data_IF_737085087720
#
_entry.id   IF_737085087720
#
_cell.length_a   1.000
_cell.length_b   1.000
_cell.length_c   1.000
_cell.angle_alpha   90.00
_cell.angle_beta   90.00
_cell.angle_gamma   90.00
#
_symmetry.space_group_name_H-M   'P 1'
#
loop_
_entity.id
_entity.type
_entity.pdbx_description
1 polymer ?
#
# COMPACT_ATOMS: atom_id res chain seq x y z
N UNK A 1 18.22 1.77 17.38
CA UNK A 1 18.57 0.42 17.40
C UNK A 1 17.80 -0.55 16.35
N UNK A 2 18.35 -0.59 15.03
CA UNK A 2 17.71 -1.23 14.17
C UNK A 2 18.55 -2.88 13.84
N UNK A 3 17.62 -3.88 13.89
CA UNK A 3 18.15 -5.44 13.43
C UNK A 3 17.54 -5.81 12.05
N UNK A 4 18.28 -7.01 12.00
CA UNK A 4 17.19 -8.13 10.82
C UNK A 4 16.06 -8.64 11.39
N UNK A 5 15.59 -8.39 12.59
CA UNK A 5 14.04 -9.07 12.92
C UNK A 5 13.41 -7.43 13.58
N UNK A 6 13.86 -6.71 13.69
CA UNK A 6 13.26 -5.73 14.85
C UNK A 6 13.74 -4.22 14.81
N UNK A 7 13.09 -3.29 15.07
CA UNK A 7 13.38 -1.87 15.93
C UNK A 7 13.18 -2.00 17.13
N UNK A 8 14.11 -1.40 17.46
CA UNK A 8 14.32 -1.02 19.28
C UNK A 8 14.64 0.19 19.44
N UNK A 9 13.88 0.99 20.19
CA UNK A 9 13.91 2.47 20.75
C UNK A 9 15.02 2.46 21.92
N UNK A 10 15.84 2.85 21.98
CA UNK A 10 16.89 2.45 23.54
C UNK A 10 16.64 4.22 24.27
N UNK A 11 16.73 4.29 25.37
CA UNK A 11 17.13 5.10 26.10
C UNK A 11 18.72 4.99 26.71
N UNK A 12 19.45 5.95 26.89
CA UNK A 12 20.82 5.91 26.73
C UNK A 12 20.68 7.20 27.81
N UNK A 13 21.43 6.37 29.22
CA UNK A 13 21.52 7.58 29.95
C UNK A 13 22.95 8.92 30.01
N UNK A 14 23.85 8.05 29.10
CA UNK A 14 24.72 8.82 29.25
C UNK A 14 25.83 8.18 27.52
N UNK A 15 25.82 8.58 26.75
CA UNK A 15 26.80 8.54 25.62
C UNK A 15 27.89 8.21 25.47
N UNK A 16 28.60 8.61 26.29
CA UNK A 16 30.30 8.42 26.39
C UNK A 16 30.71 7.15 27.47
N UNK A 17 29.53 6.44 28.27
CA UNK A 17 29.28 5.65 28.80
C UNK A 17 28.82 4.14 28.53
N UNK A 18 28.94 3.91 27.84
CA UNK A 18 27.89 3.04 27.22
C UNK A 18 28.05 1.30 27.65
N UNK A 19 29.52 1.14 27.95
CA UNK A 19 30.50 0.70 28.13
C UNK A 19 30.01 -0.17 30.05
N UNK A 20 29.65 0.86 30.57
CA UNK A 20 29.59 1.44 32.09
C UNK A 20 28.02 1.19 32.36
N UNK A 21 27.34 1.22 31.93
CA UNK A 21 25.91 1.55 31.39
C UNK A 21 25.16 0.47 31.00
N UNK A 22 24.37 -0.10 31.12
CA UNK A 22 23.51 -0.77 29.78
C UNK A 22 22.07 0.46 29.29
N UNK A 23 21.27 0.50 28.39
CA UNK A 23 20.84 1.19 27.93
C UNK A 23 19.09 0.21 27.61
N UNK A 24 18.61 1.14 28.49
CA UNK A 24 17.40 0.55 28.75
C UNK A 24 16.20 0.26 27.34
N UNK A 25 15.47 -0.81 27.31
CA UNK A 25 14.95 -0.72 25.87
C UNK A 25 13.34 0.56 26.19
N UNK A 26 13.28 1.18 25.71
CA UNK A 26 11.66 1.67 25.61
C UNK A 26 10.46 1.52 24.97
N UNK A 27 10.77 0.58 23.47
CA UNK A 27 9.66 -0.01 22.98
C UNK A 27 11.06 -0.84 21.72
N UNK A 28 10.08 -2.07 21.84
CA UNK A 28 10.59 -2.65 20.93
C UNK A 28 9.20 -3.73 20.15
N UNK A 29 9.79 -3.23 18.71
CA UNK A 29 8.50 -4.18 17.38
C UNK A 29 9.41 -4.69 16.56
N UNK A 30 8.72 -6.03 16.20
CA UNK A 30 9.53 -7.20 14.97
C UNK A 30 9.11 -6.08 13.53
N UNK A 31 9.54 -7.15 12.61
CA UNK A 31 9.31 -6.27 11.41
C UNK A 31 8.23 -6.59 10.74
N UNK A 32 7.50 -7.52 11.09
CA UNK A 32 6.50 -8.11 11.26
C UNK A 32 4.71 -7.17 11.86
N UNK A 33 5.27 -6.81 12.74
CA UNK A 33 4.18 -5.93 13.38
C UNK A 33 4.24 -4.21 12.79
N UNK A 34 5.21 -3.94 11.94
CA UNK A 34 5.30 -2.51 11.51
C UNK A 34 4.36 -2.74 10.16
N UNK A 35 3.81 -1.37 9.71
CA UNK A 35 2.94 -1.55 8.91
C UNK A 35 3.57 -0.34 8.06
N UNK A 36 3.81 1.43 8.60
CA UNK A 36 4.29 1.98 8.16
C UNK A 36 5.23 2.69 8.49
N UNK A 37 6.17 3.79 7.56
CA UNK A 37 7.10 4.76 8.04
C UNK A 37 6.84 6.66 7.53
N UNK A 38 6.48 7.10 8.49
CA UNK A 38 6.18 8.27 8.03
C UNK A 38 7.13 9.30 8.58
N UNK A 39 7.67 10.51 8.13
CA UNK A 39 8.37 12.02 8.19
C UNK A 39 7.13 13.18 8.62
N UNK A 40 7.05 13.43 9.92
CA UNK A 40 6.33 14.49 10.31
C UNK A 40 7.20 16.08 10.69
N UNK A 41 6.74 17.02 9.88
CA UNK A 41 7.14 18.37 9.86
C UNK A 41 6.26 18.82 11.12
N UNK A 42 6.44 18.40 12.41
CA UNK A 42 5.78 19.36 13.67
C UNK A 42 6.30 21.11 13.87
N UNK A 43 6.11 21.19 13.57
CA UNK A 43 6.49 23.11 13.99
C UNK A 43 7.42 23.43 13.13
N UNK A 44 8.08 22.57 12.40
CA UNK A 44 9.27 22.97 11.44
C UNK A 44 9.52 22.75 10.19
N UNK A 45 9.99 23.36 9.23
CA UNK A 45 10.29 23.50 7.63
C UNK A 45 11.04 22.37 7.38
N UNK A 46 11.79 21.04 8.40
CA UNK A 46 12.07 20.11 7.92
C UNK A 46 11.59 19.12 9.01
N UNK A 47 11.64 17.44 8.28
CA UNK A 47 11.15 16.64 9.25
C UNK A 47 11.83 16.43 10.58
N UNK A 48 11.51 16.45 11.56
CA UNK A 48 11.81 16.68 13.22
C UNK A 48 11.14 15.41 13.80
N UNK A 49 10.19 14.45 13.20
CA UNK A 49 9.46 13.76 13.99
C UNK A 49 9.75 12.59 12.71
N UNK A 50 9.66 11.41 13.04
CA UNK A 50 9.61 10.25 12.84
C UNK A 50 8.40 9.17 13.58
N UNK A 51 7.50 8.71 12.26
CA UNK A 51 6.32 7.83 12.84
C UNK A 51 6.29 6.49 12.20
N UNK A 52 6.58 5.55 13.28
CA UNK A 52 6.47 4.19 13.12
C UNK A 52 4.90 3.76 13.28
N UNK A 53 4.17 3.36 12.26
CA UNK A 53 2.60 2.95 12.41
C UNK A 53 2.73 1.07 12.53
N UNK A 54 1.70 1.07 13.50
CA UNK A 54 1.83 -0.83 13.51
C UNK A 54 0.39 -1.51 13.07
N UNK A 55 0.56 -2.73 12.94
CA UNK A 55 -0.38 -3.52 11.61
C UNK A 55 -1.58 -3.64 13.16
N UNK A 56 -0.64 -4.30 14.18
CA UNK A 56 -1.64 -4.46 15.36
C UNK A 56 -1.91 -3.89 16.56
N UNK A 57 -2.84 -2.91 16.95
CA UNK A 57 -2.88 -2.70 18.47
C UNK A 57 -4.41 -2.60 18.46
N UNK A 58 -4.90 -2.88 19.85
CA UNK A 58 -6.27 -2.55 20.62
C UNK A 58 -6.64 -1.01 20.60
N UNK A 59 -7.73 -0.69 20.85
CA UNK A 59 -8.46 0.65 20.40
C UNK A 59 -7.46 1.67 22.10
N UNK A 60 -7.41 0.52 22.77
CA UNK A 60 -6.90 1.31 24.40
C UNK A 60 -4.90 1.93 23.99
N UNK A 61 -4.47 1.37 23.16
CA UNK A 61 -3.13 1.13 22.55
C UNK A 61 -3.17 2.40 21.41
N UNK A 62 -1.63 2.52 21.90
CA UNK A 62 -1.35 3.64 20.37
C UNK A 62 -0.87 2.92 18.96
N UNK A 63 -1.39 3.27 17.69
CA UNK A 63 -1.03 2.49 17.04
C UNK A 63 -0.32 3.02 16.15
N UNK A 64 0.57 4.04 16.59
CA UNK A 64 1.52 4.44 15.84
C UNK A 64 2.96 4.57 17.14
N UNK A 65 4.05 4.31 17.48
CA UNK A 65 5.27 5.24 17.95
C UNK A 65 5.85 6.21 17.17
N UNK A 66 6.06 7.27 17.47
CA UNK A 66 6.14 9.03 17.14
C UNK A 66 7.42 9.08 18.28
N UNK A 67 8.49 9.08 17.23
CA UNK A 67 10.03 9.44 18.13
C UNK A 67 10.23 10.89 17.52
N UNK A 68 10.78 11.80 18.22
CA UNK A 68 11.17 13.40 17.85
C UNK A 68 13.02 12.89 17.80
N UNK A 69 13.29 13.32 17.06
CA UNK A 69 14.47 13.58 16.30
C UNK A 69 15.08 15.25 16.59
N UNK A 70 15.98 14.90 16.82
CA UNK A 70 17.15 16.11 16.35
C UNK A 70 17.64 17.31 15.46
N UNK A 71 16.73 18.29 15.14
CA UNK A 71 17.22 18.92 13.99
C UNK A 71 18.20 19.90 14.24
N UNK A 72 19.46 19.65 13.74
CA UNK A 72 20.76 20.69 13.41
C UNK A 72 20.11 21.72 13.27
N UNK A 73 20.87 22.98 14.08
CA UNK A 73 19.93 24.41 13.26
C UNK A 73 21.12 24.80 12.56
N UNK A 74 22.41 24.41 11.83
CA UNK A 74 23.44 24.49 11.19
C UNK A 74 22.89 24.34 9.46
N UNK A 75 23.03 25.49 9.42
CA UNK A 75 22.37 25.06 8.09
C UNK A 75 23.05 24.56 6.47
N UNK A 76 24.34 23.72 7.49
CA UNK A 76 25.23 23.65 6.32
C UNK A 76 25.12 21.66 5.32
N UNK A 77 23.94 21.78 4.76
CA UNK A 77 23.41 20.83 4.05
C UNK A 77 23.34 19.70 4.44
N UNK A 78 23.54 19.01 5.76
CA UNK A 78 23.02 18.15 6.56
C UNK A 78 21.62 17.66 6.23
N UNK A 79 21.63 16.53 6.22
CA UNK A 79 20.22 15.85 6.18
C UNK A 79 19.57 15.53 7.83
N UNK A 80 18.21 15.95 7.87
CA UNK A 80 17.63 16.26 9.14
C UNK A 80 17.90 14.56 9.93
N UNK A 81 18.23 14.46 10.80
CA UNK A 81 18.28 12.82 11.73
C UNK A 81 17.07 11.76 11.72
N UNK A 82 15.92 12.39 11.45
CA UNK A 82 14.68 11.99 11.22
C UNK A 82 14.85 11.52 9.74
N UNK A 83 15.68 12.45 8.59
CA UNK A 83 15.52 11.54 7.36
C UNK A 83 16.86 10.31 7.26
N UNK A 84 17.75 10.88 8.11
CA UNK A 84 18.81 9.51 8.24
C UNK A 84 18.34 8.27 8.71
N UNK A 85 17.33 8.11 9.77
CA UNK A 85 16.90 7.13 10.74
C UNK A 85 15.76 6.34 9.86
N UNK A 86 15.17 7.17 8.99
CA UNK A 86 13.79 6.82 7.97
C UNK A 86 14.76 5.66 7.19
N UNK A 87 15.68 6.54 6.55
CA UNK A 87 16.28 6.02 5.19
C UNK A 87 16.89 4.39 5.77
N UNK A 88 17.64 4.25 6.62
CA UNK A 88 17.85 3.38 7.58
C UNK A 88 16.96 2.22 8.08
N UNK A 89 15.94 2.55 8.49
CA UNK A 89 14.94 1.27 8.83
C UNK A 89 13.74 0.95 7.48
N UNK A 90 13.34 2.04 6.30
CA UNK A 90 13.19 1.48 5.25
C UNK A 90 14.07 0.26 4.79
N UNK A 91 15.44 0.90 4.45
CA UNK A 91 16.31 -0.15 4.28
C UNK A 91 15.89 -1.50 4.66
N UNK A 92 16.40 -1.61 6.09
CA UNK A 92 16.56 -2.83 6.56
C UNK A 92 14.87 -3.71 6.55
N UNK A 93 13.65 -2.83 6.76
CA UNK A 93 12.56 -3.81 6.40
C UNK A 93 12.45 -4.09 5.14
N UNK A 94 12.33 -3.20 3.93
CA UNK A 94 11.92 -3.74 2.77
C UNK A 94 13.33 -4.73 2.53
N UNK A 95 14.27 -5.04 2.94
CA UNK A 95 14.96 -6.30 2.93
C UNK A 95 14.92 -7.38 3.76
N UNK A 96 14.55 -7.38 5.46
CA UNK A 96 13.30 -8.24 5.51
C UNK A 96 12.20 -8.55 4.67
N UNK A 97 11.41 -7.81 4.18
CA UNK A 97 10.20 -7.95 3.41
C UNK A 97 10.65 -9.05 2.47
N UNK A 98 11.67 -8.58 1.66
CA UNK A 98 12.35 -9.07 0.31
C UNK A 98 13.05 -11.07 1.01
N UNK A 99 13.55 -10.94 2.02
CA UNK A 99 13.57 -12.42 2.53
C UNK A 99 12.61 -12.98 2.70
N UNK A 100 11.62 -12.55 3.54
CA UNK A 100 10.71 -13.50 4.02
C UNK A 100 9.95 -13.78 2.70
N UNK A 101 10.01 -13.08 1.01
CA UNK A 101 9.09 -13.66 0.08
C UNK A 101 9.39 -14.91 -0.07
N UNK A 102 11.41 -14.71 -0.47
CA UNK A 102 11.96 -15.68 -0.84
C UNK A 102 12.03 -16.81 0.21
N UNK A 103 11.61 -16.90 1.44
CA UNK A 103 11.41 -18.35 2.69
C UNK A 103 10.52 -18.73 1.80
N UNK A 104 9.44 -18.20 1.45
CA UNK A 104 7.98 -19.05 0.69
C UNK A 104 8.38 -19.77 -0.38
N UNK A 105 9.18 -19.45 -1.22
CA UNK A 105 9.84 -20.36 -2.38
C UNK A 105 10.26 -21.25 -2.28
N UNK A 106 11.14 -22.14 -1.01
CA UNK A 106 11.81 -23.08 -0.93
C UNK A 106 11.19 -23.80 -1.11
N UNK A 107 10.63 -24.53 -2.64
CA UNK A 107 10.27 -25.94 -2.80
C UNK A 107 11.38 -26.57 -2.34
N UNK A 108 10.87 -28.11 -2.45
CA UNK A 108 12.59 -28.96 -2.38
C UNK A 108 12.56 -29.77 -3.59
N UNK A 109 13.74 -29.21 -4.24
CA UNK A 109 14.02 -29.64 -5.91
C UNK A 109 13.88 -31.12 -6.86
N UNK A 110 13.26 -31.77 -5.95
CA UNK A 110 13.09 -33.13 -6.89
C UNK A 110 11.64 -33.12 -7.00
N UNK A 111 10.67 -32.45 -7.00
CA UNK A 111 9.58 -32.31 -7.81
C UNK A 111 9.44 -31.52 -8.83
N UNK A 112 9.80 -32.44 -10.02
CA UNK A 112 10.06 -30.99 -11.69
C UNK A 112 8.65 -30.67 -12.07
N UNK A 113 8.16 -29.26 -12.10
CA UNK A 113 7.46 -28.59 -12.53
C UNK A 113 5.78 -28.65 -12.18
N UNK A 114 5.56 -27.65 -11.46
CA UNK A 114 4.70 -27.41 -11.34
C UNK A 114 4.03 -26.08 -11.57
N UNK A 115 3.16 -25.66 -12.46
CA UNK A 115 2.49 -24.26 -12.75
C UNK A 115 1.61 -23.64 -12.10
N UNK A 116 1.87 -23.03 -11.13
CA UNK A 116 0.61 -21.99 -10.53
C UNK A 116 -0.31 -21.72 -11.88
N UNK A 117 -1.09 -22.44 -12.37
CA UNK A 117 -2.05 -21.27 -13.15
C UNK A 117 -2.67 -20.88 -11.82
N UNK A 118 -3.15 -19.66 -11.82
CA UNK A 118 -4.43 -18.92 -11.22
C UNK A 118 -5.31 -19.43 -11.96
N UNK A 119 -6.31 -20.30 -11.83
CA UNK A 119 -7.76 -20.37 -12.02
C UNK A 119 -8.74 -19.32 -12.37
N UNK A 120 -8.68 -18.41 -13.26
CA UNK A 120 -9.53 -17.92 -13.95
C UNK A 120 -10.59 -19.12 -14.60
N UNK A 121 -11.14 -20.20 -13.83
CA UNK A 121 -12.57 -20.52 -14.51
C UNK A 121 -13.40 -19.28 -14.59
N UNK A 122 -14.26 -19.27 -15.45
CA UNK A 122 -15.18 -20.60 -16.84
C UNK A 122 -15.01 -19.48 -18.00
N UNK A 123 -15.28 -20.32 -18.89
CA UNK A 123 -15.72 -19.52 -20.75
C UNK A 123 -15.00 -20.75 -21.44
N UNK A 124 -14.90 -21.47 -22.18
CA UNK A 124 -14.85 -22.26 -22.94
C UNK A 124 -14.99 -21.33 -24.17
N UNK A 125 -13.83 -21.07 -25.24
CA UNK A 125 -13.20 -22.63 -26.30
C UNK A 125 -12.15 -22.18 -26.86
N UNK A 126 -11.61 -23.91 -27.15
CA UNK A 126 -10.96 -24.48 -28.73
C UNK A 126 -9.20 -23.07 -29.27
N UNK A 127 -8.20 -24.12 -29.48
CA UNK A 127 -7.55 -24.04 -30.37
C UNK A 127 -6.64 -23.20 -30.61
N UNK A 128 -5.30 -23.31 -30.43
CA UNK A 128 -4.03 -23.55 -31.19
C UNK A 128 -3.90 -22.79 -32.21
N UNK A 129 -2.43 -21.80 -32.19
CA UNK A 129 -1.68 -22.22 -32.94
C UNK A 129 -0.31 -21.47 -32.65
N UNK A 130 0.80 -22.37 -32.95
CA UNK A 130 2.10 -21.85 -32.82
C UNK A 130 2.42 -20.81 -34.29
N UNK A 131 3.19 -20.19 -34.04
CA UNK A 131 4.36 -19.55 -34.35
C UNK A 131 5.02 -18.11 -33.81
N UNK A 132 6.70 -18.19 -33.58
CA UNK A 132 7.30 -18.06 -34.30
C UNK A 132 7.44 -16.56 -34.87
N UNK A 133 8.19 -15.53 -34.08
CA UNK A 133 8.48 -14.39 -34.88
C UNK A 133 9.38 -14.38 -36.31
N UNK A 134 8.60 -13.49 -37.53
CA UNK A 134 9.65 -13.59 -38.62
C UNK A 134 9.27 -12.22 -38.97
N UNK A 135 10.65 -11.30 -39.76
CA UNK A 135 10.24 -9.98 -39.96
C UNK A 135 9.93 -9.34 -40.95
N UNK A 136 9.42 -8.48 -41.08
CA UNK A 136 9.05 -7.42 -42.08
C UNK A 136 8.56 -7.82 -43.63
N UNK A 137 7.02 -7.29 -43.66
CA UNK A 137 6.64 -7.20 -45.12
C UNK A 137 5.85 -5.47 -45.07
N UNK A 138 5.68 -4.52 -46.16
CA UNK A 138 5.17 -3.12 -46.08
C UNK A 138 4.35 -3.22 -47.57
N UNK A 139 2.93 -3.53 -47.59
CA UNK A 139 2.27 -2.62 -49.16
C UNK A 139 1.01 -2.27 -48.40
N UNK A 140 0.33 -1.32 -49.24
CA UNK A 140 -0.68 -0.72 -48.67
C UNK A 140 -1.90 -1.75 -49.95
N UNK A 141 -2.80 -1.52 -49.45
CA UNK A 141 -4.35 -0.63 -49.28
C UNK A 141 -5.42 -1.54 -49.03
N UNK A 142 -6.85 -1.12 -49.29
CA UNK A 142 -7.40 0.21 -47.91
C UNK A 142 -8.61 0.23 -47.83
N UNK A 143 -9.60 -0.31 -46.93
CA UNK A 143 -11.42 0.78 -46.42
C UNK A 143 -11.54 0.54 -45.07
N UNK A 144 -11.58 1.89 -44.89
CA UNK A 144 -13.06 2.09 -43.63
C UNK A 144 -12.91 1.26 -42.94
N UNK A 145 -12.46 1.51 -41.56
CA UNK A 145 -13.55 2.35 -40.39
C UNK A 145 -13.13 2.88 -39.48
N UNK A 146 -13.79 4.26 -38.91
CA UNK A 146 -13.30 5.49 -38.30
C UNK A 146 -12.39 5.44 -37.19
N UNK A 147 -11.22 6.34 -38.00
CA UNK A 147 -10.10 6.47 -36.61
C UNK A 147 -10.84 7.08 -35.25
N UNK A 148 -10.96 5.90 -34.47
CA UNK A 148 -11.35 6.18 -33.30
C UNK A 148 -10.44 7.02 -32.79
N UNK A 149 -10.02 8.17 -32.50
CA UNK A 149 -9.09 8.92 -32.21
C UNK A 149 -9.22 8.46 -30.57
N UNK A 150 -7.43 8.14 -30.39
CA UNK A 150 -7.33 7.59 -29.13
C UNK A 150 -7.33 8.54 -27.92
N UNK A 151 -9.15 8.14 -27.82
CA UNK A 151 -9.73 8.10 -26.18
C UNK A 151 -8.65 8.52 -25.56
N UNK A 152 -8.55 9.14 -24.61
CA UNK A 152 -7.87 9.31 -23.65
C UNK A 152 -8.67 8.53 -22.38
N UNK A 153 -9.45 8.57 -21.90
CA UNK A 153 -10.35 8.43 -20.75
C UNK A 153 -11.64 7.62 -21.97
N UNK A 154 -11.86 5.97 -21.15
CA UNK A 154 -13.08 5.43 -21.05
C UNK A 154 -13.59 5.13 -19.84
N UNK A 155 -15.23 5.03 -19.72
CA UNK A 155 -15.64 4.50 -19.15
C UNK A 155 -15.52 2.65 -18.46
N UNK A 156 -15.49 2.57 -17.17
CA UNK A 156 -15.38 1.59 -16.66
C UNK A 156 -16.57 1.18 -15.86
N UNK A 157 -17.35 -0.36 -15.95
CA UNK A 157 -18.31 -0.38 -15.25
C UNK A 157 -18.47 -1.39 -15.02
N UNK A 158 -17.36 -2.66 -14.85
CA UNK A 158 -16.75 -3.36 -13.68
C UNK A 158 -16.01 -3.19 -12.91
N UNK A 159 -16.02 -3.70 -11.43
CA UNK A 159 -15.57 -3.39 -10.12
C UNK A 159 -14.98 -4.34 -9.23
N UNK A 160 -13.89 -4.48 -8.70
CA UNK A 160 -13.63 -5.41 -7.75
C UNK A 160 -13.56 -5.00 -6.35
N UNK A 161 -14.53 -5.44 -5.74
CA UNK A 161 -14.71 -5.16 -4.07
C UNK A 161 -13.38 -5.36 -3.37
N UNK A 162 -12.95 -3.92 -2.76
CA UNK A 162 -11.28 -3.94 -1.94
C UNK A 162 -11.95 -4.60 -0.78
N UNK A 163 -13.26 -3.61 -0.05
CA UNK A 163 -13.58 -3.58 1.39
C UNK A 163 -14.94 -3.04 1.18
N UNK A 164 -15.41 -3.23 2.69
CA UNK A 164 -16.61 -3.32 3.22
C UNK A 164 -17.34 -2.30 4.53
N UNK A 165 -17.54 -1.60 4.95
CA UNK A 165 -17.35 -1.06 6.23
C UNK A 165 -18.48 -1.44 7.23
N UNK A 166 -18.87 -3.04 7.41
CA UNK A 166 -19.53 -3.84 7.73
C UNK A 166 -18.90 -4.04 9.50
N UNK A 167 -19.27 -3.58 10.66
CA UNK A 167 -18.48 -3.48 11.80
C UNK A 167 -18.97 -5.21 12.39
N UNK A 168 -17.70 -5.12 13.15
CA UNK A 168 -17.94 -6.42 14.30
C UNK A 168 -18.99 -6.59 15.13
N UNK A 169 -19.56 -7.25 15.01
CA UNK A 169 -21.21 -7.47 15.87
C UNK A 169 -20.89 -8.36 16.88
N UNK A 170 -19.83 -7.59 18.11
CA UNK A 170 -19.61 -7.92 19.48
C UNK A 170 -20.44 -8.37 20.11
N UNK A 171 -20.80 -9.58 20.62
CA UNK A 171 -22.47 -9.93 20.83
C UNK A 171 -22.87 -9.53 22.10
N UNK A 172 -23.95 -8.83 22.54
CA UNK A 172 -24.59 -8.75 23.57
C UNK A 172 -24.41 -8.20 25.04
N UNK A 173 -23.59 -6.58 24.71
CA UNK A 173 -23.62 -5.69 26.24
C UNK A 173 -24.84 -5.40 26.32
N UNK A 174 -25.37 -5.20 27.48
CA UNK A 174 -26.77 -4.99 28.39
C UNK A 174 -26.54 -3.92 29.14
N UNK A 175 -25.56 -2.85 29.02
CA UNK A 175 -25.04 -1.47 29.80
C UNK A 175 -24.58 -0.56 29.03
N UNK A 176 -24.12 -0.97 27.44
CA UNK A 176 -24.56 0.09 26.31
C UNK A 176 -25.45 0.44 25.94
N UNK A 177 -25.78 1.67 26.38
CA UNK A 177 -26.66 2.89 25.68
C UNK A 177 -27.02 2.64 24.09
N UNK A 178 -27.93 2.22 23.45
CA UNK A 178 -28.15 3.17 22.25
C UNK A 178 -27.16 4.32 21.81
N UNK A 179 -26.15 4.00 21.42
CA UNK A 179 -25.67 5.47 20.56
C UNK A 179 -26.83 5.23 19.32
N UNK A 180 -27.53 5.99 18.84
CA UNK A 180 -28.42 6.45 17.95
C UNK A 180 -27.90 5.81 16.70
N UNK A 181 -29.18 5.13 15.75
CA UNK A 181 -28.61 4.40 14.85
C UNK A 181 -28.48 5.68 13.73
N UNK A 182 -27.02 6.40 13.44
CA UNK A 182 -26.72 6.53 12.09
C UNK A 182 -27.14 5.73 11.39
N UNK A 183 -28.60 6.64 10.80
CA UNK A 183 -28.51 6.16 9.14
C UNK A 183 -27.30 5.97 7.81
N UNK A 184 -26.22 5.72 8.88
CA UNK A 184 -25.17 5.99 7.78
C UNK A 184 -25.09 4.43 7.22
N UNK A 185 -25.85 4.05 6.24
CA UNK A 185 -25.47 2.84 5.21
C UNK A 185 -23.83 2.52 5.74
N UNK A 186 -23.80 1.19 4.99
CA UNK A 186 -22.17 0.34 4.72
C UNK A 186 -21.78 1.34 3.69
N UNK A 187 -20.26 2.02 3.84
CA UNK A 187 -19.70 2.43 3.11
C UNK A 187 -18.41 0.86 2.16
N UNK A 188 -18.43 1.33 0.99
CA UNK A 188 -17.79 0.26 0.30
C UNK A 188 -16.65 1.00 -0.67
N UNK A 189 -15.46 0.22 -0.65
CA UNK A 189 -14.80 0.79 -1.51
C UNK A 189 -13.87 -0.70 -3.00
N UNK A 190 -14.03 0.09 -3.95
CA UNK A 190 -13.96 -0.74 -5.14
C UNK A 190 -12.88 -0.42 -6.14
N UNK A 191 -12.56 -1.09 -6.72
CA UNK A 191 -11.55 -0.78 -7.94
C UNK A 191 -12.14 -0.94 -9.57
N UNK A 192 -11.95 -0.21 -9.95
CA UNK A 192 -11.89 -0.21 -11.53
C UNK A 192 -11.64 -0.97 -11.89
N UNK A 193 -11.99 -2.84 -12.73
CA UNK A 193 -11.30 -3.46 -13.95
C UNK A 193 -11.10 -2.63 -15.34
N UNK A 194 -9.80 -2.71 -15.61
CA UNK A 194 -9.33 -1.86 -16.35
C UNK A 194 -9.03 -2.84 -17.86
N UNK A 195 -9.47 -2.61 -18.85
CA UNK A 195 -9.71 -2.87 -20.31
C UNK A 195 -7.84 -3.01 -20.68
N UNK A 196 -7.41 -3.86 -21.78
CA UNK A 196 -6.17 -3.90 -22.01
C UNK A 196 -5.82 -2.39 -22.63
N UNK A 197 -4.42 -1.89 -22.16
CA UNK A 197 -4.21 -0.70 -22.58
C UNK A 197 -4.38 0.55 -21.87
N UNK A 198 -5.56 0.28 -20.79
CA UNK A 198 -5.58 1.01 -19.79
C UNK A 198 -5.78 1.00 -18.63
N UNK A 199 -5.67 1.83 -17.42
CA UNK A 199 -5.07 1.97 -15.65
C UNK A 199 -6.02 2.42 -15.26
N UNK A 200 -6.17 2.29 -14.23
CA UNK A 200 -7.02 3.33 -13.37
C UNK A 200 -5.92 4.13 -12.14
N UNK A 201 -6.22 5.09 -11.77
CA UNK A 201 -5.37 6.35 -11.22
C UNK A 201 -5.64 6.00 -9.56
N UNK A 202 -6.85 5.32 -9.13
CA UNK A 202 -7.25 5.09 -7.55
C UNK A 202 -8.20 4.11 -7.62
N UNK A 203 -8.99 4.07 -6.50
CA UNK A 203 -9.92 3.13 -5.75
C UNK A 203 -11.38 4.30 -5.87
N UNK A 204 -12.25 3.62 -5.51
CA UNK A 204 -13.52 4.48 -5.54
C UNK A 204 -14.45 4.27 -3.91
N UNK A 205 -14.47 5.25 -3.17
CA UNK A 205 -15.55 5.01 -2.20
C UNK A 205 -17.00 5.10 -2.69
N UNK A 206 -17.47 4.41 -1.89
CA UNK A 206 -19.05 4.39 -2.61
C UNK A 206 -20.00 4.02 -1.30
N UNK A 207 -20.99 4.76 -1.04
CA UNK A 207 -22.37 4.79 0.13
C UNK A 207 -23.23 3.31 -0.30
N UNK A 208 -23.20 2.58 0.26
CA UNK A 208 -23.48 1.81 0.17
C UNK A 208 -22.88 -0.02 -0.28
N UNK A 209 -23.95 -0.90 -0.94
CA UNK A 209 -23.07 -2.25 -0.30
C UNK A 209 -22.95 -2.60 -1.83
N UNK A 210 -23.35 -2.06 -2.88
CA UNK A 210 -22.90 -2.06 -4.36
C UNK A 210 -22.12 -1.52 -4.89
N UNK A 211 -21.54 -1.90 -6.01
CA UNK A 211 -20.56 -1.17 -7.07
C UNK A 211 -20.99 0.03 -7.19
N UNK A 212 -19.96 1.30 -7.72
CA UNK A 212 -20.60 2.55 -8.25
C UNK A 212 -21.02 2.58 -9.85
N UNK A 213 -21.75 3.06 -10.46
CA UNK A 213 -22.57 3.00 -11.83
C UNK A 213 -21.20 3.13 -12.55
N UNK A 214 -20.30 3.94 -12.43
CA UNK A 214 -18.88 4.32 -13.71
C UNK A 214 -17.67 4.48 -12.81
N UNK A 215 -16.78 4.31 -13.21
CA UNK A 215 -15.22 4.99 -13.56
C UNK A 215 -14.68 5.10 -14.58
N UNK A 216 -14.01 6.57 -14.50
CA UNK A 216 -12.77 6.89 -15.60
C UNK A 216 -11.53 6.12 -15.60
N UNK A 217 -11.46 5.06 -16.73
CA UNK A 217 -10.22 4.75 -16.64
C UNK A 217 -9.17 4.94 -18.09
N UNK A 218 -8.09 5.49 -18.13
CA UNK A 218 -7.38 6.09 -18.40
C UNK A 218 -6.84 5.44 -19.56
N UNK A 219 -5.89 5.85 -21.41
CA UNK A 219 -5.14 5.32 -22.44
C UNK A 219 -3.67 5.29 -21.43
N UNK A 220 -3.61 4.23 -21.36
CA UNK A 220 -1.84 4.08 -21.11
C UNK A 220 -0.81 3.83 -22.36
N UNK A 221 -1.62 4.01 -23.01
CA UNK A 221 -0.46 3.45 -24.53
C UNK A 221 0.94 4.47 -24.92
N UNK A 222 0.76 5.65 -24.50
CA UNK A 222 1.51 6.71 -24.90
C UNK A 222 2.75 6.61 -23.93
N UNK A 223 2.83 6.21 -22.74
CA UNK A 223 3.58 6.42 -21.87
C UNK A 223 3.51 7.41 -20.98
N UNK A 224 2.56 8.10 -20.75
CA UNK A 224 2.37 8.72 -19.74
C UNK A 224 1.65 8.71 -18.27
N UNK A 225 1.66 7.45 -17.80
CA UNK A 225 1.48 7.03 -16.42
C UNK A 225 2.95 6.44 -16.30
N UNK A 226 3.48 6.29 -14.93
CA UNK A 226 4.62 5.81 -13.91
C UNK A 226 4.05 5.10 -12.89
N UNK A 227 5.06 3.92 -12.97
CA UNK A 227 4.61 3.56 -11.44
C UNK A 227 4.89 4.36 -10.18
N UNK A 228 4.54 4.41 -9.15
CA UNK A 228 4.70 5.27 -7.62
C UNK A 228 6.14 5.25 -7.69
N UNK A 229 6.89 5.73 -6.77
CA UNK A 229 8.29 5.25 -6.30
C UNK A 229 8.13 4.98 -4.68
N UNK A 230 7.08 4.06 -4.26
CA UNK A 230 6.37 3.60 -3.25
C UNK A 230 4.97 4.87 -2.52
N UNK A 231 4.47 4.36 -0.95
CA UNK A 231 3.81 5.16 -0.60
C UNK A 231 3.42 5.50 0.52
N UNK A 232 2.66 6.14 1.04
CA UNK A 232 2.33 7.24 2.05
C UNK A 232 1.35 6.50 3.08
N UNK A 233 1.14 6.58 4.35
CA UNK A 233 -0.58 5.78 4.27
C UNK A 233 -1.03 7.03 4.71
N UNK A 234 -2.11 6.91 4.34
CA UNK A 234 -3.40 8.12 4.47
C UNK A 234 -4.14 7.62 5.33
N UNK A 235 -4.38 6.69 5.63
CA UNK A 235 -5.35 6.01 6.47
C UNK A 235 -5.60 4.67 6.74
N UNK A 236 -6.09 4.01 7.91
CA UNK A 236 -6.74 1.94 7.93
C UNK A 236 -7.56 2.55 8.83
N UNK A 237 -8.07 1.00 9.29
CA UNK A 237 -9.39 0.63 10.67
C UNK A 237 -8.45 0.20 11.49
N UNK A 238 -9.31 0.06 12.49
CA UNK A 238 -8.76 -0.63 13.42
C UNK A 238 -9.84 -2.31 13.52
N UNK A 239 -8.63 -3.10 14.11
CA UNK A 239 -9.40 -4.66 13.44
C UNK A 239 -10.27 -4.56 14.78
N UNK A 240 -10.46 -4.01 15.69
CA UNK A 240 -11.77 -3.93 16.93
C UNK A 240 -12.99 -3.37 16.41
N UNK A 241 -12.94 -2.84 15.26
CA UNK A 241 -14.01 -2.11 14.81
C UNK A 241 -14.71 -3.11 13.35
N UNK A 242 -13.94 -3.20 12.48
CA UNK A 242 -15.00 -3.90 11.12
C UNK A 242 -13.94 -5.00 11.39
N UNK A 243 -15.55 -5.93 10.64
CA UNK A 243 -15.05 -7.24 9.81
C UNK A 243 -13.28 -7.78 9.18
N UNK A 244 -12.99 -7.02 8.64
CA UNK A 244 -12.35 -7.12 7.19
C UNK A 244 -11.33 -5.92 7.43
N UNK A 245 -10.06 -5.82 7.80
CA UNK A 245 -9.11 -5.20 7.88
C UNK A 245 -8.98 -4.17 6.07
N UNK A 246 -8.41 -2.92 6.28
CA UNK A 246 -8.42 -2.07 5.01
C UNK A 246 -7.14 -1.12 5.70
N UNK A 247 -5.92 -0.85 4.44
CA UNK A 247 -5.45 0.34 4.67
C UNK A 247 -5.80 1.66 3.15
N UNK A 248 -5.69 2.36 3.31
CA UNK A 248 -5.69 3.44 2.12
C UNK A 248 -4.29 4.20 2.09
N UNK A 249 -3.95 4.23 0.92
CA UNK A 249 -2.60 4.60 0.64
C UNK A 249 -2.55 6.08 -0.67
N UNK A 250 -1.59 6.82 -0.52
CA UNK A 250 -1.21 7.88 -1.59
C UNK A 250 0.09 7.24 -2.25
N UNK A 251 -0.42 7.08 -3.21
CA UNK A 251 1.08 6.91 -4.17
C UNK A 251 2.08 8.41 -4.01
N UNK A 252 3.08 7.80 -3.75
CA UNK A 252 4.18 9.07 -4.13
C UNK A 252 5.11 9.00 -5.53
N UNK A 253 4.15 9.89 -6.36
CA UNK A 253 4.31 10.57 -7.80
C UNK A 253 6.21 9.97 -7.99
N UNK A 254 6.81 9.94 -9.24
CA UNK A 254 8.29 10.17 -9.53
C UNK A 254 7.99 11.76 -9.75
N UNK A 255 9.47 12.42 -10.35
CA UNK A 255 9.77 13.13 -10.35
C UNK A 255 9.19 14.03 -12.17
N UNK A 256 7.90 14.61 -12.50
CA UNK A 256 7.25 15.31 -13.49
C UNK A 256 6.49 14.86 -13.49
N UNK A 257 5.74 13.76 -12.81
CA UNK A 257 4.53 13.87 -12.36
C UNK A 257 3.62 13.45 -11.46
N UNK A 258 2.13 13.28 -11.04
CA UNK A 258 1.27 13.89 -10.03
C UNK A 258 0.37 12.70 -9.71
N UNK A 259 0.33 12.27 -8.68
CA UNK A 259 -0.82 11.34 -8.22
C UNK A 259 -2.07 11.91 -7.68
N UNK A 260 -3.11 11.52 -8.32
CA UNK A 260 -4.17 12.03 -8.84
C UNK A 260 -5.54 11.34 -7.82
N UNK A 261 -4.94 10.17 -7.09
CA UNK A 261 -5.93 9.53 -6.19
C UNK A 261 -5.18 8.43 -5.37
N UNK A 262 -5.42 8.06 -4.67
CA UNK A 262 -5.56 7.06 -3.52
C UNK A 262 -5.49 5.26 -3.49
N UNK A 263 -4.78 4.56 -3.58
CA UNK A 263 -5.17 3.20 -3.26
C UNK A 263 -5.63 2.65 -1.86
N UNK A 264 -6.59 1.40 -2.30
CA UNK A 264 -6.61 0.80 -0.76
C UNK A 264 -6.44 -0.87 -1.16
N UNK A 265 -6.09 -1.32 0.15
CA UNK A 265 -5.29 -2.47 0.08
C UNK A 265 -6.20 -3.47 1.16
N UNK A 266 -7.12 -4.75 1.43
CA UNK A 266 -7.76 -5.72 1.92
C UNK A 266 -6.61 -6.19 3.08
N UNK A 267 -6.05 -5.24 3.95
CA UNK A 267 -5.45 -5.49 4.69
C UNK A 267 -4.15 -4.77 5.27
N UNK A 268 -3.10 -4.91 6.20
CA UNK A 268 -2.10 -3.43 6.44
C UNK A 268 -0.93 -4.47 5.40
N UNK A 269 -0.87 -3.75 4.46
CA UNK A 269 0.66 -4.10 3.77
C UNK A 269 0.79 -2.68 3.11
N UNK A 270 1.82 -2.58 2.46
CA UNK A 270 2.37 -1.11 1.05
C UNK A 270 1.50 -1.78 -0.09
N UNK A 271 0.67 -1.14 -1.26
CA UNK A 271 0.67 -1.77 -2.49
C UNK A 271 1.74 -2.28 -2.98
#
# INVERSE_FOLDING_TARGET
MVTNKRVVLLQCSDLDKMDKKPSKIMWDVPWEELMALELAKAGSQRPSHLILHLKSFRKSESFAQVIKCSVPEDLNGLEPQAVRICSVVRKMWKAYQSNMKNLVLKVPSSQRHVYFAWNEADGRDSKTYKNKAIIKSRELSSSSSVSDDKKLVKHSINFSKIWSSERESKGRCSLCKKQDSEDGGVCTIWRPSCPAGFVSVGDVAHVGSHPPNVAAVYNNTNGVFALPVGYDLVWRNCLDDYISPVSIWHPRAPEGFVSPGCVAVAGFIEP
#
